data_IF_900000968808
#
_entry.id   IF_900000968808
#
_cell.length_a   1.000
_cell.length_b   1.000
_cell.length_c   1.000
_cell.angle_alpha   90.00
_cell.angle_beta   90.00
_cell.angle_gamma   90.00
#
_symmetry.space_group_name_H-M   'P 1'
#
loop_
_entity.id
_entity.type
_entity.pdbx_description
1 polymer ?
#
# COMPACT_ATOMS: atom_id res chain seq x y z
N UNK A 1 -20.99 -21.99 9.95
CA UNK A 1 -19.20 -21.97 10.45
C UNK A 1 -18.45 -21.13 9.22
N UNK A 2 -18.33 -19.93 9.44
CA UNK A 2 -17.22 -19.47 8.13
C UNK A 2 -15.82 -19.82 8.55
N UNK A 3 -15.03 -20.86 7.68
CA UNK A 3 -13.87 -21.51 7.97
C UNK A 3 -12.86 -20.50 8.49
N UNK A 4 -12.54 -20.38 9.99
CA UNK A 4 -11.44 -19.90 10.31
C UNK A 4 -10.16 -20.02 10.04
N UNK A 5 -9.53 -20.38 8.40
CA UNK A 5 -8.60 -20.32 8.10
C UNK A 5 -7.60 -18.77 8.47
N UNK A 6 -6.91 -18.92 9.07
CA UNK A 6 -5.78 -18.00 9.56
C UNK A 6 -4.93 -18.06 8.08
N UNK A 7 -4.45 -16.86 8.50
CA UNK A 7 -3.18 -16.52 6.90
C UNK A 7 -2.13 -17.46 7.37
N UNK A 8 -1.66 -17.83 6.31
CA UNK A 8 -0.26 -18.72 6.65
C UNK A 8 0.58 -18.04 6.94
N UNK A 9 1.35 -18.85 7.21
CA UNK A 9 2.94 -18.10 7.87
C UNK A 9 3.69 -17.34 6.40
N UNK A 10 4.22 -16.48 7.13
CA UNK A 10 5.30 -15.95 6.00
C UNK A 10 6.53 -16.65 5.68
N UNK A 11 6.52 -16.26 4.27
CA UNK A 11 8.16 -16.46 4.11
C UNK A 11 8.91 -15.55 4.58
N UNK A 12 10.06 -15.78 5.48
CA UNK A 12 10.99 -15.24 6.03
C UNK A 12 11.98 -15.10 5.86
N UNK A 13 13.27 -14.15 5.17
CA UNK A 13 14.22 -14.21 5.18
C UNK A 13 15.43 -13.22 5.83
N UNK A 14 16.32 -14.31 6.86
CA UNK A 14 17.03 -13.23 7.76
C UNK A 14 17.98 -12.59 7.04
N UNK A 15 18.16 -11.78 7.56
CA UNK A 15 19.67 -10.78 6.82
C UNK A 15 20.80 -11.59 6.71
N UNK A 16 21.31 -10.90 5.61
CA UNK A 16 22.59 -11.55 5.41
C UNK A 16 23.96 -11.60 6.19
N UNK A 17 23.81 -10.76 7.10
CA UNK A 17 24.32 -10.29 8.18
C UNK A 17 23.60 -10.63 9.29
N UNK A 18 23.21 -11.76 9.70
CA UNK A 18 22.67 -12.24 10.73
C UNK A 18 22.94 -11.06 12.42
N UNK A 19 24.00 -11.33 12.43
CA UNK A 19 24.44 -9.92 13.33
C UNK A 19 23.63 -9.03 13.81
N UNK A 20 22.88 -8.29 12.53
CA UNK A 20 22.89 -6.66 12.13
C UNK A 20 21.16 -7.00 11.51
N UNK A 21 20.57 -6.51 12.62
CA UNK A 21 18.61 -6.54 12.02
C UNK A 21 18.56 -5.03 11.91
N UNK A 22 18.86 -4.01 10.68
CA UNK A 22 18.51 -2.76 11.19
C UNK A 22 17.30 -2.12 10.69
N UNK A 23 16.98 -2.98 9.69
CA UNK A 23 15.39 -2.95 8.32
C UNK A 23 14.68 -4.16 8.18
N UNK A 24 13.45 -4.29 8.26
CA UNK A 24 12.39 -4.98 7.97
C UNK A 24 11.95 -4.56 6.22
N UNK A 25 11.65 -5.24 5.00
CA UNK A 25 10.64 -5.13 4.38
C UNK A 25 9.85 -6.46 4.39
N UNK A 26 8.65 -6.07 4.38
CA UNK A 26 7.22 -6.67 3.68
C UNK A 26 6.52 -6.37 2.65
N UNK A 27 6.52 -7.99 1.85
CA UNK A 27 6.67 -7.26 0.24
C UNK A 27 5.51 -8.46 0.30
N UNK A 28 4.15 -7.72 -0.48
CA UNK A 28 3.13 -8.82 -0.90
C UNK A 28 2.70 -9.16 -2.45
N UNK A 29 2.03 -10.43 -2.51
CA UNK A 29 2.46 -10.96 -3.43
C UNK A 29 1.40 -10.87 -4.54
N UNK A 30 1.28 -10.96 -5.83
CA UNK A 30 -0.13 -10.45 -6.64
C UNK A 30 -0.43 -11.07 -6.94
N UNK A 31 -2.41 -11.41 -7.12
CA UNK A 31 -3.35 -12.12 -7.18
C UNK A 31 -3.33 -13.65 -7.43
N UNK A 32 -3.42 -14.76 -7.25
CA UNK A 32 -3.45 -15.94 -7.00
C UNK A 32 -1.82 -16.65 -7.00
N UNK A 33 -1.02 -15.84 -6.74
CA UNK A 33 0.34 -16.26 -6.01
C UNK A 33 0.25 -16.75 -4.79
N UNK A 34 1.55 -16.84 -4.12
CA UNK A 34 1.64 -16.88 -2.54
C UNK A 34 3.48 -16.03 -2.36
N UNK A 35 3.61 -16.36 -0.89
CA UNK A 35 4.71 -15.29 -0.81
C UNK A 35 6.12 -16.20 -1.09
N UNK A 36 5.88 -17.66 -0.62
CA UNK A 36 7.13 -18.37 -0.94
C UNK A 36 7.24 -18.66 -2.02
N UNK A 37 6.58 -18.84 -3.57
CA UNK A 37 6.89 -18.43 -4.83
C UNK A 37 7.39 -17.11 -5.19
N UNK A 38 6.73 -15.91 -4.87
CA UNK A 38 7.32 -14.65 -4.98
C UNK A 38 8.52 -14.18 -4.02
N UNK A 39 8.89 -14.45 -3.19
CA UNK A 39 9.44 -14.06 -2.46
C UNK A 39 11.19 -15.14 -3.05
N UNK A 40 10.74 -16.30 -3.51
CA UNK A 40 11.88 -16.82 -4.05
C UNK A 40 12.26 -16.09 -5.28
N UNK A 41 11.22 -16.20 -6.64
CA UNK A 41 11.67 -15.46 -7.43
C UNK A 41 12.01 -13.77 -7.27
N UNK A 42 11.55 -13.18 -6.53
CA UNK A 42 12.24 -11.75 -6.06
C UNK A 42 13.51 -11.79 -5.92
N UNK A 43 14.07 -12.76 -4.72
CA UNK A 43 15.21 -12.47 -4.39
C UNK A 43 16.21 -13.32 -5.23
N UNK A 44 15.79 -14.57 -5.79
CA UNK A 44 17.17 -14.95 -6.83
C UNK A 44 16.94 -14.10 -8.33
N UNK A 45 15.91 -12.95 -8.47
CA UNK A 45 15.84 -12.12 -10.17
C UNK A 45 16.18 -11.05 -9.64
N UNK A 46 16.40 -10.43 -8.51
CA UNK A 46 17.17 -9.15 -8.21
C UNK A 46 18.11 -8.79 -7.72
N UNK A 47 18.46 -9.99 -6.77
CA UNK A 47 19.74 -9.47 -5.83
C UNK A 47 19.83 -8.81 -5.10
N UNK A 48 18.50 -8.40 -4.61
CA UNK A 48 18.57 -7.32 -3.42
C UNK A 48 18.97 -7.25 -2.14
N UNK A 49 19.05 -8.61 -2.06
CA UNK A 49 19.46 -9.22 -0.74
C UNK A 49 20.82 -8.78 -0.48
N UNK A 50 21.78 -9.07 -1.35
CA UNK A 50 23.16 -8.71 -1.32
C UNK A 50 23.72 -7.29 -1.32
N UNK A 51 22.28 -6.48 -1.99
CA UNK A 51 22.68 -4.72 -1.99
C UNK A 51 22.27 -4.77 -0.22
N UNK A 52 21.38 -5.22 0.24
CA UNK A 52 20.66 -5.15 1.67
C UNK A 52 20.98 -6.05 2.31
N UNK A 53 22.31 -6.44 3.06
CA UNK A 53 22.90 -7.31 4.03
C UNK A 53 22.07 -7.22 5.37
N UNK A 54 22.02 -6.56 5.93
CA UNK A 54 21.49 -6.11 7.37
C UNK A 54 19.88 -5.84 7.25
N UNK A 55 18.94 -6.21 6.24
CA UNK A 55 17.58 -5.96 5.71
C UNK A 55 17.25 -7.47 5.75
N UNK A 56 15.70 -7.15 6.71
CA UNK A 56 15.15 -8.53 7.06
C UNK A 56 14.54 -8.93 5.91
N UNK A 57 13.58 -9.59 4.81
CA UNK A 57 12.63 -9.47 4.15
C UNK A 57 11.46 -10.77 4.72
N UNK A 58 10.58 -10.13 4.63
CA UNK A 58 8.76 -10.97 4.88
C UNK A 58 8.15 -10.68 3.79
N UNK A 59 7.68 -11.92 3.52
CA UNK A 59 6.60 -12.43 2.05
C UNK A 59 5.49 -13.11 2.92
N UNK A 60 4.40 -12.18 2.66
CA UNK A 60 3.35 -12.91 3.61
C UNK A 60 2.41 -13.15 2.58
N UNK A 61 1.77 -14.61 2.75
CA UNK A 61 0.53 -15.00 1.79
C UNK A 61 -0.44 -14.75 2.26
N UNK A 62 -1.61 -14.32 0.98
CA UNK A 62 -3.31 -14.42 1.40
C UNK A 62 -3.92 -15.29 1.72
N UNK A 63 -4.91 -15.25 2.42
CA UNK A 63 -5.90 -16.14 2.68
C UNK A 63 -6.54 -16.48 1.26
N UNK A 64 -6.57 -17.87 1.11
CA UNK A 64 -7.23 -18.46 0.19
C UNK A 64 -9.08 -17.88 0.21
N UNK A 65 -9.34 -17.16 -0.48
CA UNK A 65 -11.05 -16.73 -1.24
C UNK A 65 -11.58 -17.01 -2.85
N UNK A 66 -12.68 -16.79 -2.62
CA UNK A 66 -13.58 -17.41 -4.12
C UNK A 66 -13.00 -15.82 -4.64
N UNK A 67 -12.81 -15.92 -5.98
CA UNK A 67 -12.72 -14.90 -7.17
C UNK A 67 -13.69 -14.88 -7.43
N UNK A 68 -14.46 -13.38 -7.70
CA UNK A 68 -15.71 -13.48 -8.24
C UNK A 68 -15.42 -13.68 -9.65
N UNK A 69 -14.12 -12.81 -10.41
CA UNK A 69 -13.53 -12.47 -11.89
C UNK A 69 -13.42 -14.37 -11.92
N UNK A 70 -12.95 -14.88 -11.43
CA UNK A 70 -12.47 -16.34 -11.59
C UNK A 70 -13.57 -17.58 -11.41
N UNK A 71 -14.86 -17.15 -11.46
CA UNK A 71 -15.98 -17.58 -11.29
C UNK A 71 -15.81 -18.68 -9.74
N UNK A 72 -15.95 -18.09 -9.14
CA UNK A 72 -15.11 -18.78 -7.83
C UNK A 72 -14.89 -19.69 -7.13
N UNK A 73 -13.62 -19.76 -8.19
CA UNK A 73 -12.14 -20.27 -8.05
C UNK A 73 -12.01 -19.91 -7.01
N UNK A 74 -11.40 -21.31 -5.56
CA UNK A 74 -10.31 -20.80 -4.49
C UNK A 74 -8.97 -20.07 -4.69
N UNK A 75 -8.80 -19.30 -4.70
CA UNK A 75 -7.17 -18.48 -4.84
C UNK A 75 -6.50 -17.70 -3.77
N UNK A 76 -5.66 -18.03 -3.66
CA UNK A 76 -4.85 -17.02 -2.44
C UNK A 76 -5.23 -14.96 -3.08
N UNK A 77 -5.80 -14.17 -2.50
CA UNK A 77 -6.27 -13.16 -3.03
C UNK A 77 -6.66 -12.10 -1.76
N UNK A 78 -5.80 -10.72 -1.65
CA UNK A 78 -5.87 -10.38 -0.38
C UNK A 78 -7.94 -9.26 -0.64
N UNK A 79 -8.21 -9.15 -1.45
CA UNK A 79 -9.28 -9.25 -1.54
C UNK A 79 -10.01 -9.92 -3.13
N UNK A 80 -11.42 -9.30 -3.12
CA UNK A 80 -11.96 -9.99 -4.27
C UNK A 80 -12.50 -8.63 -4.89
N UNK A 81 -12.34 -9.06 -6.66
CA UNK A 81 -12.55 -7.72 -7.41
C UNK A 81 -13.34 -8.33 -8.27
N UNK A 82 -14.24 -7.25 -8.86
CA UNK A 82 -15.49 -7.97 -10.37
C UNK A 82 -14.85 -7.57 -11.51
N UNK A 83 -13.79 -6.93 -11.80
CA UNK A 83 -12.78 -6.79 -13.07
C UNK A 83 -11.77 -6.88 -12.87
N UNK A 84 -10.75 -7.27 -13.73
CA UNK A 84 -9.45 -6.84 -13.91
C UNK A 84 -8.88 -6.16 -14.30
N UNK A 85 -9.56 -5.36 -15.62
CA UNK A 85 -9.20 -4.13 -16.12
C UNK A 85 -9.89 -3.11 -15.54
N UNK A 86 -11.29 -2.79 -14.82
CA UNK A 86 -11.58 -1.75 -13.99
C UNK A 86 -12.04 -2.39 -12.47
N UNK A 87 -10.75 -1.76 -11.78
CA UNK A 87 -10.62 -2.05 -10.27
C UNK A 87 -11.80 -1.06 -9.28
N UNK A 88 -12.37 -0.23 -10.14
CA UNK A 88 -12.96 0.77 -9.59
C UNK A 88 -15.12 0.08 -10.16
N UNK A 89 -15.08 -0.72 -10.44
CA UNK A 89 -16.37 -1.75 -10.76
C UNK A 89 -16.78 -2.68 -9.46
N UNK A 90 -18.08 -2.38 -8.82
CA UNK A 90 -18.36 -3.02 -8.01
C UNK A 90 -17.64 -2.96 -6.53
N UNK A 91 -16.88 -1.75 -6.18
CA UNK A 91 -15.77 -1.64 -5.17
C UNK A 91 -16.19 -2.45 -4.12
N UNK A 92 -17.83 -2.82 -3.30
CA UNK A 92 -18.12 -3.34 -2.31
C UNK A 92 -17.97 -4.76 -2.03
N UNK A 93 -17.09 -5.71 -2.97
CA UNK A 93 -16.56 -6.62 -2.92
C UNK A 93 -15.16 -6.82 -2.34
N UNK A 94 -14.56 -5.64 -2.46
CA UNK A 94 -13.18 -5.35 -1.54
C UNK A 94 -12.87 -5.30 -0.29
N UNK A 95 -14.11 -4.53 0.20
CA UNK A 95 -14.32 -4.17 1.73
C UNK A 95 -13.48 -5.06 2.72
N UNK A 96 -14.53 -6.32 2.64
CA UNK A 96 -14.55 -7.51 3.53
C UNK A 96 -12.83 -7.98 3.55
N UNK A 97 -12.58 -8.03 2.29
CA UNK A 97 -10.68 -8.78 2.04
C UNK A 97 -9.91 -7.87 2.70
N UNK A 98 -10.36 -6.01 2.40
CA UNK A 98 -8.75 -5.27 2.44
C UNK A 98 -9.30 -4.63 4.15
N UNK A 99 -10.47 -4.93 4.76
CA UNK A 99 -10.31 -4.87 6.03
C UNK A 99 -9.33 -6.08 6.66
N UNK A 100 -9.76 -7.47 6.40
CA UNK A 100 -9.60 -8.45 7.17
C UNK A 100 -8.14 -8.46 6.81
N UNK A 101 -7.02 -8.12 5.35
CA UNK A 101 -5.49 -8.24 4.79
C UNK A 101 -5.31 -7.30 5.85
N UNK A 102 -5.81 -5.81 5.82
CA UNK A 102 -5.09 -5.30 6.73
C UNK A 102 -5.13 -5.04 8.45
N UNK A 103 -5.92 -5.95 8.72
CA UNK A 103 -5.93 -5.77 10.25
C UNK A 103 -4.55 -6.87 10.25
N UNK A 104 -4.55 -7.94 9.04
CA UNK A 104 -3.21 -8.77 9.24
C UNK A 104 -2.13 -8.25 9.03
N UNK A 105 -2.03 -7.44 8.16
CA UNK A 105 -0.73 -6.35 7.70
C UNK A 105 -0.08 -5.98 9.00
N UNK A 106 -1.20 -4.94 9.90
CA UNK A 106 -0.97 -4.13 10.76
C UNK A 106 -0.30 -5.17 11.86
N UNK A 107 -0.83 -5.95 12.80
CA UNK A 107 -0.35 -7.22 12.94
C UNK A 107 1.12 -7.38 12.89
N UNK A 108 1.15 -8.17 11.38
CA UNK A 108 2.78 -8.23 11.28
C UNK A 108 3.57 -7.33 11.26
N UNK A 109 3.33 -6.06 10.98
CA UNK A 109 3.82 -4.57 10.61
C UNK A 109 4.45 -4.62 12.67
N UNK A 110 3.51 -4.62 13.68
CA UNK A 110 3.71 -4.46 14.71
C UNK A 110 4.88 -5.17 15.36
N UNK A 111 4.50 -6.71 15.15
CA UNK A 111 5.49 -7.43 15.11
C UNK A 111 6.89 -7.48 14.69
N UNK A 112 7.19 -6.88 13.73
CA UNK A 112 8.18 -6.85 13.16
C UNK A 112 8.86 -5.12 13.49
N UNK A 113 8.44 -4.40 13.72
CA UNK A 113 8.94 -3.37 14.31
C UNK A 113 8.93 -3.89 15.82
N UNK A 114 8.48 -4.66 16.59
CA UNK A 114 8.37 -4.78 17.81
C UNK A 114 10.08 -5.56 18.11
N UNK A 115 10.36 -6.44 16.73
CA UNK A 115 12.09 -6.78 16.50
C UNK A 115 13.13 -6.01 16.37
N UNK A 116 12.52 -4.73 15.92
CA UNK A 116 13.27 -3.52 15.74
C UNK A 116 13.12 -2.29 16.91
N UNK A 117 13.34 -2.56 17.75
CA UNK A 117 13.03 -1.64 19.61
C UNK A 117 11.69 -1.20 19.19
N UNK A 118 10.79 -1.04 18.43
CA UNK A 118 9.72 -0.40 18.65
C UNK A 118 9.96 0.80 17.72
N UNK A 119 10.63 0.69 16.40
CA UNK A 119 11.10 1.25 15.45
C UNK A 119 10.11 1.31 14.09
N UNK A 120 9.35 1.83 14.03
CA UNK A 120 8.35 1.61 13.07
C UNK A 120 8.84 1.98 12.05
N UNK A 121 9.84 3.09 12.09
CA UNK A 121 10.18 4.15 10.66
C UNK A 121 11.65 3.22 10.21
N UNK A 122 11.81 1.68 10.69
CA UNK A 122 12.47 0.48 10.03
C UNK A 122 11.93 -0.70 9.48
N UNK A 123 10.57 -0.06 9.23
CA UNK A 123 9.73 -1.29 8.53
C UNK A 123 9.28 -1.10 7.28
N UNK A 124 9.24 -1.55 6.44
CA UNK A 124 8.66 -0.93 4.90
C UNK A 124 7.93 -1.72 4.76
N UNK A 125 7.22 -1.23 3.74
CA UNK A 125 5.51 -2.17 3.41
C UNK A 125 5.52 -2.16 1.48
N UNK A 126 5.29 -2.96 1.03
CA UNK A 126 4.78 -2.90 -0.42
C UNK A 126 4.57 -4.13 -0.94
N UNK A 127 4.38 -4.14 -2.62
CA UNK A 127 4.18 -5.46 -3.26
C UNK A 127 3.95 -5.36 -4.72
N UNK A 128 3.39 -6.33 -5.05
CA UNK A 128 3.44 -6.44 -7.08
C UNK A 128 1.95 -6.04 -7.26
N UNK A 129 1.32 -5.62 -8.05
CA UNK A 129 -0.38 -5.78 -8.40
C UNK A 129 -1.31 -5.59 -7.03
N UNK A 130 -2.17 -6.81 -6.94
CA UNK A 130 -3.04 -6.65 -5.91
C UNK A 130 -2.26 -6.60 -4.42
N UNK A 131 -1.27 -6.98 -4.22
CA UNK A 131 -0.14 -6.61 -2.86
C UNK A 131 0.04 -5.45 -2.85
N UNK A 132 0.61 -4.46 -3.97
CA UNK A 132 0.44 -3.37 -3.71
C UNK A 132 -0.46 -2.69 -3.56
N UNK A 133 -1.68 -2.90 -4.35
CA UNK A 133 -2.83 -1.82 -3.88
C UNK A 133 -3.33 -2.12 -2.65
N UNK A 134 -3.29 -3.48 -2.16
CA UNK A 134 -3.57 -3.79 -0.66
C UNK A 134 -2.61 -3.37 0.67
N UNK A 135 -1.32 -3.15 0.05
CA UNK A 135 -0.41 -2.68 1.18
C UNK A 135 -0.72 -1.21 1.69
N UNK A 136 -0.91 -0.44 -0.04
CA UNK A 136 -0.63 1.58 -0.35
C UNK A 136 -2.28 1.80 0.57
N UNK A 137 -3.43 0.57 1.05
CA UNK A 137 -4.68 1.09 1.45
C UNK A 137 -4.31 1.05 3.08
N UNK A 138 -3.35 -0.09 3.24
CA UNK A 138 -2.86 -0.30 4.71
C UNK A 138 -2.18 0.68 5.29
N UNK A 139 -1.39 1.43 4.32
CA UNK A 139 -0.07 2.78 4.70
C UNK A 139 -1.16 3.50 4.82
N UNK A 140 -2.38 4.32 4.51
CA UNK A 140 -3.01 5.35 4.15
C UNK A 140 -4.40 4.90 5.46
N UNK A 141 -4.40 3.74 5.87
CA UNK A 141 -5.07 3.62 7.27
C UNK A 141 -4.62 4.09 8.52
N UNK A 142 -2.95 4.42 8.90
CA UNK A 142 -2.74 4.64 9.88
C UNK A 142 -2.19 3.66 11.00
N UNK A 143 -1.17 3.90 11.82
CA UNK A 143 -0.98 2.76 12.70
C UNK A 143 -1.03 3.53 14.44
N UNK A 144 -2.30 4.00 14.98
CA UNK A 144 -2.28 4.43 16.12
C UNK A 144 -2.04 3.58 17.29
N UNK A 145 -0.88 4.03 18.28
CA UNK A 145 -0.68 3.48 19.60
C UNK A 145 -1.03 4.88 20.56
N UNK A 146 -1.64 4.63 21.71
CA UNK A 146 -1.70 5.66 22.74
C UNK A 146 -1.49 7.46 22.13
N UNK A 147 -1.95 7.50 21.42
CA UNK A 147 -1.94 9.40 21.11
C UNK A 147 -0.34 9.65 20.45
N UNK A 148 0.39 8.91 19.68
CA UNK A 148 1.34 8.52 19.23
C UNK A 148 0.88 7.85 17.42
N UNK A 149 1.18 8.64 16.34
CA UNK A 149 1.31 8.28 14.82
C UNK A 149 2.79 7.23 15.05
N UNK A 150 2.46 6.52 14.65
CA UNK A 150 3.98 5.66 14.14
C UNK A 150 4.00 5.72 12.33
N UNK A 151 4.24 6.31 12.22
CA UNK A 151 5.08 6.26 10.61
C UNK A 151 5.97 5.07 10.44
N UNK A 152 5.73 4.71 9.36
CA UNK A 152 6.66 3.84 8.36
C UNK A 152 7.97 4.04 7.80
N UNK A 153 9.12 3.43 7.84
CA UNK A 153 10.38 3.96 7.31
C UNK A 153 9.85 4.09 5.63
N UNK A 154 8.87 3.57 4.77
CA UNK A 154 8.90 3.37 3.46
C UNK A 154 8.05 2.44 2.92
N UNK A 155 7.23 2.94 1.46
CA UNK A 155 6.50 2.01 0.40
C UNK A 155 7.23 1.91 -0.47
N UNK A 156 7.04 0.75 -1.07
CA UNK A 156 7.59 0.41 -2.34
C UNK A 156 6.07 -0.32 -2.91
N UNK A 157 5.52 0.12 -4.06
CA UNK A 157 4.92 -0.16 -4.95
C UNK A 157 5.32 -0.71 -6.54
N UNK A 158 4.84 -1.33 -7.33
CA UNK A 158 5.21 -2.18 -8.20
C UNK A 158 4.04 -2.90 -9.27
N UNK A 159 3.60 -2.30 -10.51
CA UNK A 159 3.02 -2.27 -10.86
C UNK A 159 1.49 -2.85 -10.25
N UNK A 160 0.95 -1.71 -10.04
CA UNK A 160 -0.35 -1.61 -8.57
C UNK A 160 -1.53 -0.45 -8.80
N UNK A 161 -2.28 -0.33 -7.96
CA UNK A 161 -3.42 0.55 -8.25
C UNK A 161 -3.95 1.19 -6.98
N UNK A 162 -4.29 2.03 -6.64
CA UNK A 162 -5.21 3.41 -5.44
C UNK A 162 -6.46 2.07 -5.41
N UNK A 163 -7.15 1.39 -4.57
CA UNK A 163 -8.36 0.73 -4.09
C UNK A 163 -9.44 1.97 -3.96
N UNK A 164 -10.80 2.15 -4.26
CA UNK A 164 -11.14 3.08 -3.82
C UNK A 164 -10.83 4.63 -4.44
N UNK A 165 -9.86 4.70 -5.88
CA UNK A 165 -9.40 5.58 -6.91
C UNK A 165 -10.59 6.80 -6.90
N UNK A 166 -11.68 6.31 -7.15
CA UNK A 166 -12.29 7.60 -8.26
C UNK A 166 -12.96 8.36 -6.53
N UNK A 167 -13.82 7.22 -5.27
CA UNK A 167 -14.29 7.72 -4.50
C UNK A 167 -13.00 8.63 -3.39
N UNK A 168 -11.69 8.06 -3.31
CA UNK A 168 -10.87 9.20 -2.78
C UNK A 168 -10.62 10.53 -3.29
N UNK A 169 -10.84 10.45 -4.91
CA UNK A 169 -10.47 11.39 -5.59
C UNK A 169 -11.53 12.49 -5.55
N UNK A 170 -13.12 12.10 -5.06
CA UNK A 170 -13.71 13.22 -5.40
C UNK A 170 -13.94 13.73 -3.92
N UNK A 171 -13.43 13.06 -2.89
CA UNK A 171 -13.30 13.27 -1.57
C UNK A 171 -12.19 14.75 -1.54
N UNK A 172 -11.51 14.74 -1.90
CA UNK A 172 -10.21 15.37 -2.48
C UNK A 172 -10.78 16.81 -2.87
N UNK A 173 -11.56 16.54 -4.17
CA UNK A 173 -11.79 17.70 -4.86
C UNK A 173 -12.92 18.66 -4.02
N UNK A 174 -13.74 18.03 -3.38
CA UNK A 174 -14.44 18.07 -2.43
C UNK A 174 -14.51 19.42 -1.46
N UNK A 175 -13.25 18.90 -1.22
CA UNK A 175 -12.64 19.60 0.24
C UNK A 175 -11.59 20.72 -0.12
N UNK A 176 -11.43 21.30 -1.56
CA UNK A 176 -11.26 22.61 -2.39
C UNK A 176 -11.89 23.41 -2.58
N UNK A 177 -12.62 23.92 -1.86
CA UNK A 177 -13.38 24.79 -1.82
C UNK A 177 -14.88 25.26 -3.04
N UNK A 178 -15.68 24.98 -2.80
CA UNK A 178 -16.92 25.81 -3.26
C UNK A 178 -16.73 27.22 -2.93
N UNK A 179 -15.74 28.18 -3.87
CA UNK A 179 -15.37 29.50 -3.75
C UNK A 179 -16.21 29.90 -5.10
N UNK A 180 -17.24 30.17 -5.58
CA UNK A 180 -17.77 30.65 -6.74
C UNK A 180 -18.61 29.70 -7.27
N UNK A 181 -19.99 30.01 -6.97
CA UNK A 181 -20.92 30.59 -7.76
C UNK A 181 -22.11 30.07 -7.34
N UNK A 182 -23.10 31.04 -7.26
CA UNK A 182 -24.49 31.27 -7.07
C UNK A 182 -25.82 29.89 -7.20
N UNK A 183 -26.46 29.52 -6.26
CA UNK A 183 -27.98 28.74 -6.27
C UNK A 183 -27.84 28.99 -4.93
N UNK A 184 -29.32 30.03 -4.67
CA UNK A 184 -29.93 30.31 -3.31
C UNK A 184 -30.54 29.44 -3.51
N UNK A 185 -30.46 27.88 -2.82
CA UNK A 185 -31.55 27.00 -2.06
C UNK A 185 -32.32 27.75 -0.54
N UNK A 186 -33.27 28.32 -0.98
CA UNK A 186 -34.18 28.53 0.47
C UNK A 186 -34.27 27.58 1.50
N UNK A 187 -33.86 26.48 1.35
CA UNK A 187 -34.48 25.08 2.23
C UNK A 187 -33.06 24.41 2.77
N UNK A 188 -31.94 24.83 2.65
CA UNK A 188 -30.95 24.59 3.59
C UNK A 188 -31.12 24.66 5.32
N UNK A 189 -31.19 23.77 5.69
CA UNK A 189 -31.46 23.61 6.99
C UNK A 189 -29.92 23.87 7.48
N UNK A 190 -29.93 25.14 8.16
CA UNK A 190 -28.51 24.98 8.58
C UNK A 190 -28.28 24.45 9.96
N UNK A 191 -28.02 23.26 9.20
CA UNK A 191 -27.01 22.23 10.41
C UNK A 191 -25.43 23.09 10.89
N UNK A 192 -25.90 23.89 12.02
CA UNK A 192 -24.41 24.85 12.54
C UNK A 192 -23.91 23.49 12.95
N UNK A 193 -22.43 23.44 13.01
CA UNK A 193 -21.42 22.84 13.88
C UNK A 193 -20.55 21.81 13.18
N UNK A 194 -20.26 21.50 12.28
CA UNK A 194 -19.51 21.06 12.14
C UNK A 194 -17.88 21.71 11.63
N UNK A 195 -16.91 21.80 11.70
CA UNK A 195 -15.53 21.82 11.52
C UNK A 195 -15.23 21.74 10.38
N UNK A 196 -15.25 22.46 9.32
CA UNK A 196 -14.40 21.84 7.86
C UNK A 196 -13.51 20.85 7.78
N UNK A 197 -13.79 19.74 7.96
CA UNK A 197 -12.59 18.66 7.50
C UNK A 197 -11.95 19.01 6.25
N UNK A 198 -10.82 19.05 6.39
CA UNK A 198 -9.91 18.88 5.06
C UNK A 198 -10.35 18.05 4.11
N UNK A 199 -10.14 18.29 2.78
CA UNK A 199 -10.37 17.16 1.79
C UNK A 199 -9.66 15.78 2.15
N UNK A 200 -8.50 15.89 2.29
CA UNK A 200 -7.74 14.92 2.57
C UNK A 200 -7.96 14.58 3.71
N UNK A 201 -8.05 14.77 5.09
CA UNK A 201 -8.43 14.25 6.31
C UNK A 201 -9.91 13.46 6.11
N UNK A 202 -10.89 13.93 4.96
CA UNK A 202 -12.57 13.09 4.34
C UNK A 202 -11.51 12.20 3.47
N UNK A 203 -10.89 11.91 2.90
CA UNK A 203 -10.06 10.93 1.83
C UNK A 203 -9.41 9.72 3.01
N UNK A 204 -8.56 10.41 4.00
CA UNK A 204 -8.42 9.10 4.76
C UNK A 204 -9.33 8.60 5.75
N UNK A 205 -10.86 9.37 6.08
CA UNK A 205 -11.15 9.14 6.62
C UNK A 205 -11.95 7.95 6.17
N UNK A 206 -12.57 8.03 4.34
CA UNK A 206 -13.30 7.00 4.15
C UNK A 206 -12.62 5.88 4.01
N UNK A 207 -11.04 6.02 3.68
CA UNK A 207 -10.13 4.48 3.87
C UNK A 207 -10.07 4.02 5.47
N UNK A 208 -10.15 4.69 6.53
CA UNK A 208 -10.40 4.34 7.51
C UNK A 208 -11.93 3.40 7.84
N UNK A 209 -12.99 4.23 7.15
CA UNK A 209 -14.35 3.56 7.52
C UNK A 209 -14.12 1.97 6.69
N UNK A 210 -13.47 1.93 5.36
CA UNK A 210 -13.32 0.78 4.69
C UNK A 210 -12.91 -0.11 5.68
N UNK A 211 -11.45 0.19 6.12
CA UNK A 211 -10.79 -0.47 7.36
C UNK A 211 -11.41 -0.75 8.51
N UNK A 212 -12.48 -0.51 8.76
CA UNK A 212 -13.29 -0.47 10.14
C UNK A 212 -11.93 0.45 11.25
N UNK A 213 -11.85 1.39 10.91
CA UNK A 213 -10.95 2.03 11.91
C UNK A 213 -11.94 2.95 12.32
N UNK A 214 -11.86 3.76 13.73
CA UNK A 214 -12.00 4.90 14.32
C UNK A 214 -11.83 6.35 13.48
N UNK A 215 -12.44 7.26 13.12
CA UNK A 215 -12.11 8.40 12.13
C UNK A 215 -11.35 9.07 12.48
N UNK A 216 -10.46 10.00 12.12
CA UNK A 216 -9.42 10.80 12.35
C UNK A 216 -10.35 12.84 12.70
N UNK A 217 -10.70 12.83 14.35
CA UNK A 217 -11.23 14.17 14.31
C UNK A 217 -10.27 15.78 13.73
N UNK A 218 -8.91 15.84 14.69
CA UNK A 218 -8.17 16.87 13.93
C UNK A 218 -6.70 16.37 14.38
N UNK A 219 -6.49 14.84 13.65
CA UNK A 219 -4.95 14.00 14.39
C UNK A 219 -3.91 14.79 13.07
N UNK A 220 -2.96 15.55 13.21
CA UNK A 220 -1.72 15.31 12.43
C UNK A 220 -1.32 14.26 12.09
N UNK A 221 -1.68 13.97 10.20
CA UNK A 221 -1.79 12.98 9.19
C UNK A 221 -0.08 12.82 9.25
N UNK A 222 0.84 12.91 10.00
CA UNK A 222 2.37 12.68 10.17
C UNK A 222 2.91 11.85 9.50
N UNK A 223 1.82 10.21 9.91
CA UNK A 223 2.29 9.08 9.39
C UNK A 223 2.54 8.97 7.53
N UNK A 224 1.70 9.83 7.24
CA UNK A 224 1.96 10.29 5.15
C UNK A 224 3.03 10.81 4.94
N UNK A 225 4.18 11.25 6.00
CA UNK A 225 5.17 11.73 5.76
C UNK A 225 6.17 10.39 4.92
N UNK A 226 5.26 9.30 5.46
CA UNK A 226 6.03 7.91 4.94
C UNK A 226 6.72 8.21 3.33
N UNK A 227 8.19 8.19 2.85
CA UNK A 227 8.23 8.00 1.69
C UNK A 227 8.03 7.08 0.74
N UNK A 228 7.47 7.25 -0.27
CA UNK A 228 6.62 6.43 -1.30
C UNK A 228 7.45 6.01 -2.63
N UNK A 229 7.66 4.70 -3.05
CA UNK A 229 8.23 4.80 -4.40
C UNK A 229 7.09 3.76 -4.89
N UNK A 230 6.78 4.17 -6.19
CA UNK A 230 5.88 3.53 -7.67
C UNK A 230 6.56 3.65 -8.54
N UNK A 231 6.62 2.11 -8.82
CA UNK A 231 6.91 1.62 -10.44
C UNK A 231 6.29 0.70 -10.85
N UNK A 232 6.02 0.78 -12.44
CA UNK A 232 5.24 0.41 -13.05
C UNK A 232 5.33 0.29 -14.35
N UNK A 233 5.50 -1.08 -15.23
CA UNK A 233 5.90 -1.15 -16.76
C UNK A 233 4.67 -0.01 -18.07
N UNK A 234 4.80 0.53 -18.70
CA UNK A 234 4.15 1.31 -19.31
C UNK A 234 3.41 0.70 -20.25
N UNK A 235 3.79 -0.53 -20.77
CA UNK A 235 3.27 -1.61 -21.64
C UNK A 235 2.73 -2.44 -20.69
N UNK A 236 2.55 -2.48 -19.40
CA UNK A 236 1.40 -3.14 -19.33
C UNK A 236 -0.26 -3.84 -19.49
N UNK A 237 -0.30 -4.91 -19.33
CA UNK A 237 -1.28 -5.61 -20.21
C UNK A 237 -2.43 -6.36 -19.33
N UNK A 238 -2.17 -5.81 -18.01
CA UNK A 238 -2.64 -6.25 -16.92
C UNK A 238 -3.60 -5.29 -15.58
N UNK A 239 -2.35 -4.72 -15.61
CA UNK A 239 -3.20 -3.42 -14.99
C UNK A 239 -2.37 -1.92 -15.58
N UNK A 240 -3.37 -1.32 -16.05
CA UNK A 240 -2.99 -0.01 -17.09
C UNK A 240 -1.88 0.76 -16.12
N UNK A 241 -1.08 1.32 -16.59
CA UNK A 241 0.20 2.45 -16.18
C UNK A 241 -0.76 3.42 -15.74
N UNK A 242 -1.86 4.25 -16.16
CA UNK A 242 -2.83 5.26 -16.03
C UNK A 242 -3.38 5.01 -14.69
N UNK A 243 -3.57 3.57 -13.93
CA UNK A 243 -4.08 3.16 -12.82
C UNK A 243 -3.19 3.83 -11.94
N UNK A 244 -1.69 3.60 -11.94
CA UNK A 244 -0.31 3.41 -11.22
C UNK A 244 -0.31 5.14 -11.37
N UNK A 245 -0.11 5.76 -12.66
CA UNK A 245 0.01 7.28 -12.49
C UNK A 245 -1.24 8.25 -11.86
N UNK A 246 -2.18 7.26 -11.53
CA UNK A 246 -3.74 8.34 -10.58
C UNK A 246 -3.32 7.97 -9.30
N UNK A 247 -3.13 7.08 -9.05
CA UNK A 247 -2.49 6.44 -7.40
C UNK A 247 -1.20 7.53 -7.36
N UNK A 248 -0.29 7.64 -8.04
CA UNK A 248 0.98 8.69 -7.72
C UNK A 248 0.69 10.05 -7.36
N UNK A 249 -0.24 10.82 -8.37
CA UNK A 249 -0.75 12.10 -8.46
C UNK A 249 -1.88 12.44 -7.03
N UNK A 250 -2.74 11.21 -6.47
CA UNK A 250 -3.78 11.16 -5.22
C UNK A 250 -2.67 11.33 -4.54
N UNK A 251 -1.75 10.89 -4.29
CA UNK A 251 -0.99 10.06 -3.06
C UNK A 251 -0.48 11.40 -3.08
N UNK A 252 0.83 11.97 -3.93
CA UNK A 252 1.58 13.36 -4.03
C UNK A 252 0.26 14.38 -4.02
N UNK A 253 -0.35 15.04 -5.05
CA UNK A 253 -0.57 15.88 -5.09
C UNK A 253 -2.16 16.50 -3.90
N UNK A 254 -2.81 15.11 -4.03
CA UNK A 254 -3.83 15.12 -2.94
C UNK A 254 -4.07 14.80 -1.33
N UNK A 255 -3.24 14.22 -1.12
CA UNK A 255 -2.73 13.90 0.05
C UNK A 255 -1.12 13.96 0.38
N UNK A 256 -0.39 14.32 -0.25
CA UNK A 256 0.71 15.36 0.20
C UNK A 256 1.78 14.43 0.76
N UNK A 257 1.94 13.26 -0.02
CA UNK A 257 2.95 12.32 0.53
C UNK A 257 4.39 12.19 -0.86
N UNK A 258 5.64 12.00 -0.09
CA UNK A 258 6.84 12.15 -0.74
C UNK A 258 6.53 11.19 -1.67
N UNK A 259 5.73 10.91 -2.54
CA UNK A 259 6.07 10.11 -4.05
C UNK A 259 7.08 9.94 -5.36
N UNK A 260 8.03 9.00 -5.30
CA UNK A 260 8.85 8.81 -6.53
C UNK A 260 7.96 7.91 -7.26
N UNK A 261 7.61 8.27 -8.53
CA UNK A 261 6.91 7.83 -9.55
C UNK A 261 8.34 7.67 -10.65
N UNK A 262 8.00 6.38 -11.27
CA UNK A 262 8.48 5.80 -12.34
C UNK A 262 7.78 5.04 -13.26
N UNK A 263 8.03 5.55 -14.54
CA UNK A 263 7.38 4.48 -15.17
C UNK A 263 8.11 3.59 -16.44
N UNK A 264 8.40 2.42 -17.17
CA UNK A 264 9.32 1.60 -17.10
C UNK A 264 8.86 1.41 -19.03
N UNK A 265 9.99 1.99 -19.27
CA UNK A 265 9.41 2.06 -21.45
C UNK A 265 9.27 -0.08 -21.63
N UNK A 266 8.41 -0.22 -22.51
CA UNK A 266 7.88 -1.19 -23.49
C UNK A 266 8.12 -2.41 -22.07
N UNK A 267 7.80 -2.21 -21.02
CA UNK A 267 7.92 -3.16 -19.88
C UNK A 267 6.36 -3.24 -19.33
N UNK A 268 6.52 -4.75 -19.23
CA UNK A 268 4.60 -5.31 -18.91
C UNK A 268 4.66 -5.44 -17.05
N UNK A 269 3.29 -6.20 -16.82
CA UNK A 269 3.13 -6.48 -15.71
C UNK A 269 3.95 -6.87 -14.97
N UNK A 270 5.15 -6.94 -14.17
CA UNK A 270 5.73 -6.79 -13.34
C UNK A 270 6.92 -5.64 -12.83
N UNK A 271 8.34 -6.50 -12.41
CA UNK A 271 8.75 -5.40 -11.94
C UNK A 271 10.23 -5.65 -12.91
N UNK A 272 10.81 -4.57 -13.75
CA UNK A 272 11.71 -4.17 -14.14
C UNK A 272 13.41 -5.23 -13.38
N UNK A 273 14.05 -5.55 -13.89
CA UNK A 273 15.11 -5.97 -13.46
C UNK A 273 16.37 -5.39 -14.67
N UNK A 274 17.28 -5.09 -14.90
CA UNK A 274 17.99 -4.08 -13.15
C UNK A 274 16.92 -2.79 -13.02
N UNK A 275 16.74 -2.24 -14.25
CA UNK A 275 16.32 -1.06 -14.05
C UNK A 275 15.65 -0.68 -12.84
N UNK A 276 14.23 -1.31 -12.41
CA UNK A 276 13.40 -1.14 -11.50
C UNK A 276 13.72 -1.03 -9.95
N UNK A 277 14.71 -2.08 -10.14
CA UNK A 277 14.94 -2.61 -8.62
C UNK A 277 16.59 -1.73 -8.03
N UNK A 278 17.45 -0.87 -9.17
CA UNK A 278 18.09 -0.37 -8.82
C UNK A 278 17.95 1.45 -8.17
N UNK A 279 16.58 1.09 -8.40
CA UNK A 279 15.96 2.61 -8.44
C UNK A 279 15.47 2.53 -7.04
N UNK A 280 14.57 1.18 -7.25
CA UNK A 280 14.20 0.41 -5.62
C UNK A 280 15.52 0.98 -4.55
N UNK A 281 16.72 0.54 -4.96
CA UNK A 281 17.83 0.58 -3.93
C UNK A 281 18.07 1.68 -3.39
N UNK A 282 18.04 2.56 -4.68
CA UNK A 282 18.99 4.04 -4.32
C UNK A 282 17.85 4.63 -3.43
N UNK A 283 16.51 4.61 -3.45
CA UNK A 283 15.17 5.05 -3.08
C UNK A 283 15.65 4.64 -1.80
N UNK A 284 15.97 3.64 -1.01
CA UNK A 284 15.92 3.22 0.05
C UNK A 284 17.53 3.35 0.69
N UNK A 285 18.32 3.53 0.21
CA UNK A 285 19.89 4.25 0.58
C UNK A 285 19.84 6.04 0.57
N UNK A 286 18.60 6.73 -0.04
CA UNK A 286 18.69 7.92 -0.15
C UNK A 286 17.73 8.74 0.48
N UNK A 287 16.62 7.97 0.70
CA UNK A 287 15.45 8.21 1.37
C UNK A 287 15.15 7.99 2.93
N UNK A 288 15.93 6.42 3.34
CA UNK A 288 15.56 5.90 4.16
C UNK A 288 17.09 5.65 5.00
N UNK A 289 18.32 6.04 4.67
CA UNK A 289 19.55 5.81 4.70
C UNK A 289 19.97 4.11 5.23
N UNK A 290 19.56 3.20 4.53
CA UNK A 290 19.47 1.76 4.46
C UNK A 290 20.91 1.76 4.19
N UNK A 291 22.11 0.56 4.96
CA UNK A 291 23.31 0.05 4.68
C UNK A 291 23.26 -0.43 3.63
N UNK A 292 23.49 0.31 2.08
CA UNK A 292 23.36 -0.90 0.91
C UNK A 292 25.27 -0.94 0.89
N UNK A 293 25.03 -2.17 0.05
CA UNK A 293 26.41 -2.40 -0.94
C UNK A 293 25.65 -1.78 -1.76
N UNK A 294 27.36 -1.28 -2.80
CA UNK A 294 27.47 -1.26 -4.49
C UNK A 294 27.30 -2.13 -5.29
N UNK A 295 26.15 -2.32 -6.36
CA UNK A 295 26.10 -2.95 -7.17
C UNK A 295 27.77 -3.62 -7.72
N UNK A 296 28.21 -4.50 -8.03
CA UNK A 296 29.39 -4.69 -9.16
C UNK A 296 28.78 -4.49 -10.55
#
# INVERSE_FOLDING_TARGET
>A
MPSSKSYPAPLVIAPLKSDQHTHTIILLHGRGSNGERFGQVFLESTDIARCLPTVKFVFPTAKKRRSTVLKRIPINQWYDNYSLEDPNTRTELQIDGLEESTCFLRGLIDEEARLLNGEYRRVIIGGLSQGCATSVFCLLGDFPEDDKTRQLGGFIGMSGWLPFEREISRLLESGEGESGTDDDDPFSHDDEDGEDIPGNVQAINHVRDILNLPALQNSSLSYLNTPVFLGHGSADPKVSVELGRRMASILSDGVGMDVTWKAYEEFGHWYKVPDEIDDVVSFLKEKLGIPCLDRP
#
